data_IF_697493828041
#
_entry.id   IF_697493828041
#
_cell.length_a   1.000
_cell.length_b   1.000
_cell.length_c   1.000
_cell.angle_alpha   90.00
_cell.angle_beta   90.00
_cell.angle_gamma   90.00
#
_symmetry.space_group_name_H-M   'P 1'
#
loop_
_entity.id
_entity.type
_entity.pdbx_description
1 polymer ?
#
# COMPACT_ATOMS: atom_id res chain seq x y z
N UNK A 1 -8.05 25.32 13.15
CA UNK A 1 -9.01 25.00 12.63
C UNK A 1 -7.70 24.88 11.25
N UNK A 2 -7.89 23.45 10.53
CA UNK A 2 -7.57 22.98 9.57
C UNK A 2 -8.57 23.09 8.26
N UNK A 3 -7.52 23.36 6.85
CA UNK A 3 -7.94 23.57 5.75
C UNK A 3 -8.19 22.40 5.21
N UNK A 4 -6.90 21.24 5.24
CA UNK A 4 -7.95 19.98 4.48
C UNK A 4 -6.95 18.62 5.28
N UNK A 5 -7.41 17.85 4.86
CA UNK A 5 -6.93 16.47 5.86
C UNK A 5 -7.03 15.18 4.86
N UNK A 6 -5.89 14.58 4.69
CA UNK A 6 -5.39 13.10 4.35
C UNK A 6 -5.67 11.91 5.71
N UNK A 7 -6.79 11.00 5.04
CA UNK A 7 -6.72 9.57 5.59
C UNK A 7 -6.31 9.27 4.90
N UNK A 8 -5.52 7.87 5.99
CA UNK A 8 -4.75 7.00 5.35
C UNK A 8 -5.74 6.09 6.31
N UNK A 9 -6.05 4.76 5.87
CA UNK A 9 -7.02 3.61 6.49
C UNK A 9 -7.81 3.83 7.78
N UNK A 10 -8.83 3.52 7.25
CA UNK A 10 -10.22 2.93 8.65
C UNK A 10 -11.29 3.74 8.20
N UNK A 11 -12.32 3.90 9.25
CA UNK A 11 -12.81 4.93 9.20
C UNK A 11 -14.10 4.54 8.34
N UNK A 12 -15.50 5.05 8.74
CA UNK A 12 -16.65 5.00 7.77
C UNK A 12 -16.91 6.25 6.48
N UNK A 13 -17.83 5.84 5.89
CA UNK A 13 -18.42 7.06 5.04
C UNK A 13 -17.80 8.60 5.39
N UNK A 14 -17.30 9.98 4.73
CA UNK A 14 -16.92 11.21 5.24
C UNK A 14 -18.27 11.72 5.22
N UNK A 15 -18.66 12.39 6.15
CA UNK A 15 -19.45 13.15 6.05
C UNK A 15 -19.63 14.12 4.92
N UNK A 16 -20.94 14.62 4.33
CA UNK A 16 -20.71 15.13 2.71
C UNK A 16 -21.14 16.85 3.11
N UNK A 17 -20.80 17.20 4.30
CA UNK A 17 -21.60 18.88 4.83
C UNK A 17 -20.07 19.53 5.59
N UNK A 18 -18.99 18.68 4.97
CA UNK A 18 -17.53 19.20 5.48
C UNK A 18 -17.30 20.35 4.76
N UNK A 19 -16.46 21.80 4.64
CA UNK A 19 -15.86 22.96 3.83
C UNK A 19 -14.74 22.51 4.08
N UNK A 20 -13.67 21.40 4.14
CA UNK A 20 -12.63 20.93 4.08
C UNK A 20 -12.70 20.20 3.03
N UNK A 21 -11.10 20.37 2.57
CA UNK A 21 -11.05 19.28 1.64
C UNK A 21 -10.27 18.12 2.23
N UNK A 22 -11.00 16.57 2.23
CA UNK A 22 -10.60 15.29 2.22
C UNK A 22 -10.46 14.38 1.56
N UNK A 23 -9.18 13.74 1.74
CA UNK A 23 -9.07 12.72 0.33
C UNK A 23 -8.32 11.27 1.31
N UNK A 24 -9.21 10.35 0.75
CA UNK A 24 -8.78 9.24 1.23
C UNK A 24 -7.49 8.64 0.46
N UNK A 25 -6.68 8.10 1.00
CA UNK A 25 -5.73 7.34 0.38
C UNK A 25 -5.77 6.04 1.33
N UNK A 26 -6.05 5.11 0.04
CA UNK A 26 -5.97 3.58 0.85
C UNK A 26 -4.88 2.46 0.18
N UNK A 27 -4.60 2.21 1.01
CA UNK A 27 -3.67 0.57 0.85
C UNK A 27 -5.00 -0.49 0.13
N UNK A 28 -4.24 -1.38 -0.74
CA UNK A 28 -5.67 -3.12 -0.82
C UNK A 28 -5.84 -3.52 0.46
N UNK A 29 -5.16 -2.98 1.56
CA UNK A 29 -5.03 -3.82 2.78
C UNK A 29 -6.30 -3.03 3.77
N UNK A 30 -6.51 -1.78 3.28
CA UNK A 30 -7.75 -0.65 3.70
C UNK A 30 -8.66 -1.24 3.16
N UNK A 31 -9.00 -1.18 1.57
CA UNK A 31 -9.97 -1.96 0.73
C UNK A 31 -10.53 -3.10 1.26
N UNK A 32 -9.84 -4.09 1.49
CA UNK A 32 -10.27 -5.39 2.30
C UNK A 32 -11.18 -5.43 3.63
N UNK A 33 -10.00 -4.30 4.36
CA UNK A 33 -10.74 -4.81 5.52
C UNK A 33 -11.91 -3.57 6.15
N UNK A 34 -12.29 -2.66 5.38
CA UNK A 34 -13.50 -2.18 5.49
C UNK A 34 -14.01 -1.01 4.81
N UNK A 35 -12.80 -0.42 3.38
CA UNK A 35 -12.75 0.43 2.54
C UNK A 35 -13.60 0.20 1.13
N UNK A 36 -13.51 -0.98 0.91
CA UNK A 36 -14.24 -1.32 0.00
C UNK A 36 -15.92 -1.05 -0.10
N UNK A 37 -16.39 -1.31 1.07
CA UNK A 37 -17.50 -0.93 1.47
C UNK A 37 -18.28 0.51 1.90
N UNK A 38 -16.91 1.20 2.16
CA UNK A 38 -17.36 2.40 2.36
C UNK A 38 -16.80 3.62 1.51
N UNK A 39 -16.67 2.83 0.01
CA UNK A 39 -16.62 3.85 -1.60
C UNK A 39 -17.13 5.10 -1.22
N UNK A 40 -17.25 5.71 -1.72
CA UNK A 40 -17.81 7.03 -2.02
C UNK A 40 -17.58 7.80 -3.29
N UNK A 41 -18.60 8.65 -3.84
CA UNK A 41 -18.35 9.04 -5.29
C UNK A 41 -17.19 10.46 -5.36
N UNK A 42 -16.32 10.81 -5.91
CA UNK A 42 -15.86 12.00 -5.56
C UNK A 42 -16.57 13.29 -5.46
N UNK A 43 -16.48 14.72 -4.80
CA UNK A 43 -17.20 15.79 -4.85
C UNK A 43 -15.99 16.82 -5.09
N UNK A 44 -16.51 17.72 -4.93
CA UNK A 44 -15.59 19.31 -4.64
C UNK A 44 -14.54 19.52 -3.40
N UNK A 45 -15.06 18.63 -2.84
CA UNK A 45 -14.41 18.80 -1.14
C UNK A 45 -13.91 16.95 -0.42
N UNK A 46 -14.06 15.78 -1.40
CA UNK A 46 -13.59 14.68 -1.12
C UNK A 46 -13.17 14.51 -2.35
N UNK A 47 -12.21 13.71 -2.24
CA UNK A 47 -11.00 12.45 -3.27
C UNK A 47 -10.95 11.35 -2.67
N UNK A 48 -10.94 9.76 -3.40
CA UNK A 48 -10.30 9.14 -2.92
C UNK A 48 -9.42 8.16 -4.18
N UNK A 49 -8.40 7.72 -3.54
CA UNK A 49 -7.62 6.81 -4.09
C UNK A 49 -7.07 5.58 -3.88
N UNK A 50 -6.95 4.62 -4.69
CA UNK A 50 -7.44 3.22 -4.12
C UNK A 50 -5.58 2.44 -5.06
N UNK A 51 -4.18 1.88 -3.89
CA UNK A 51 -3.22 1.71 -4.75
C UNK A 51 -2.90 0.05 -5.02
N UNK A 52 -3.00 -0.43 -5.54
CA UNK A 52 -2.99 -1.65 -5.90
C UNK A 52 -2.50 -2.79 -5.50
N UNK A 53 -2.67 -3.68 -4.79
CA UNK A 53 -1.10 -4.79 -4.50
C UNK A 53 -0.49 -4.49 -2.98
N UNK A 54 -0.55 -2.83 -2.76
CA UNK A 54 0.14 -2.20 -1.69
C UNK A 54 -0.45 -2.95 -0.45
N UNK A 55 0.14 -3.17 0.77
CA UNK A 55 -0.14 -3.53 2.25
C UNK A 55 -0.23 -1.94 2.85
N UNK A 56 -0.97 -2.27 3.65
CA UNK A 56 -1.01 -1.09 5.33
C UNK A 56 0.40 -0.70 5.85
N UNK A 57 1.27 -1.53 5.62
CA UNK A 57 2.59 -1.28 6.05
C UNK A 57 3.41 -2.21 5.26
N UNK A 58 4.33 -1.60 3.63
CA UNK A 58 4.64 -1.61 2.97
C UNK A 58 6.54 -1.97 3.52
N UNK A 59 7.38 -2.69 2.34
CA UNK A 59 8.54 -2.88 2.66
C UNK A 59 9.12 -1.09 2.95
N UNK A 60 9.12 -0.02 2.22
CA UNK A 60 9.87 1.05 2.03
C UNK A 60 8.88 2.34 3.28
N UNK A 61 7.88 1.35 3.95
CA UNK A 61 7.24 2.14 5.35
C UNK A 61 8.16 2.03 6.25
N UNK A 62 8.79 0.44 6.21
CA UNK A 62 9.42 -0.24 6.96
C UNK A 62 10.65 0.18 7.43
N UNK A 63 11.30 0.07 6.31
CA UNK A 63 12.81 0.51 6.20
C UNK A 63 12.68 2.13 6.72
N UNK A 64 12.16 3.39 6.22
CA UNK A 64 12.16 4.09 6.62
C UNK A 64 11.41 4.45 8.15
N UNK A 65 11.01 3.17 8.54
CA UNK A 65 10.57 3.49 9.91
C UNK A 65 11.65 2.97 10.55
N UNK A 66 12.57 1.82 10.64
CA UNK A 66 14.02 1.93 10.66
C UNK A 66 14.98 2.60 11.17
N UNK A 67 15.10 3.66 10.49
CA UNK A 67 16.01 4.61 10.09
C UNK A 67 15.31 5.67 11.87
N UNK A 68 14.46 5.81 11.65
CA UNK A 68 13.66 6.76 12.69
C UNK A 68 14.04 6.28 13.87
N UNK A 69 13.64 4.93 13.82
CA UNK A 69 13.57 3.84 15.37
C UNK A 69 15.25 3.78 15.87
N UNK A 70 15.81 3.54 14.70
CA UNK A 70 17.55 3.41 15.33
C UNK A 70 18.35 4.75 16.09
N UNK A 71 17.55 6.12 15.84
CA UNK A 71 18.12 7.24 15.95
C UNK A 71 16.69 8.08 17.39
N UNK A 72 15.50 7.52 17.18
CA UNK A 72 14.72 8.04 18.62
C UNK A 72 14.35 6.88 19.49
N UNK A 73 14.76 5.59 19.18
CA UNK A 73 13.78 4.23 19.85
C UNK A 73 12.26 4.10 19.72
N UNK A 74 11.71 3.67 20.08
CA UNK A 74 10.55 3.28 20.39
C UNK A 74 9.26 3.47 21.46
N UNK A 75 9.55 4.71 21.69
CA UNK A 75 8.78 5.22 23.04
C UNK A 75 7.27 4.53 22.78
N UNK A 76 7.26 3.94 24.02
CA UNK A 76 5.70 3.25 24.47
C UNK A 76 4.68 4.17 25.13
N UNK A 77 3.53 4.63 24.39
CA UNK A 77 3.28 5.59 25.70
C UNK A 77 2.52 5.14 26.65
N UNK A 78 2.70 5.81 28.08
CA UNK A 78 1.97 4.96 29.30
C UNK A 78 0.56 4.75 28.61
N UNK A 79 1.07 3.09 29.65
CA UNK A 79 -0.82 2.43 29.26
C UNK A 79 -0.90 1.72 27.78
N UNK A 80 -0.52 2.14 26.64
CA UNK A 80 -0.71 1.39 25.65
C UNK A 80 0.58 -0.28 25.89
N UNK A 81 -0.01 -1.51 25.08
CA UNK A 81 0.19 -2.51 25.03
C UNK A 81 0.38 -2.86 23.32
N UNK A 82 1.36 -2.79 22.64
CA UNK A 82 2.25 -3.18 21.64
C UNK A 82 1.06 -4.25 20.60
N UNK A 83 0.07 -4.62 19.85
CA UNK A 83 -0.26 -5.92 19.66
C UNK A 83 -1.72 -6.32 20.60
N UNK A 84 -1.50 -5.61 21.68
CA UNK A 84 -3.28 -5.48 22.03
C UNK A 84 -4.74 -4.52 21.30
N UNK A 85 -4.84 -5.03 20.25
CA UNK A 85 -5.90 -4.67 19.74
C UNK A 85 -7.03 -4.47 20.30
N UNK A 86 -7.65 -3.82 20.88
CA UNK A 86 -8.87 -3.33 21.49
C UNK A 86 -9.80 -3.23 20.75
N UNK A 87 -10.06 -3.98 19.64
CA UNK A 87 -11.37 -4.77 19.40
C UNK A 87 -11.24 -5.58 17.64
N UNK A 88 -10.63 -6.37 17.49
CA UNK A 88 -11.15 -7.33 16.73
C UNK A 88 -10.27 -8.73 17.02
N UNK A 89 -11.56 -9.43 17.66
CA UNK A 89 -11.70 -10.80 17.71
C UNK A 89 -10.76 -11.91 18.18
N UNK A 90 -10.71 -11.59 19.55
CA UNK A 90 -10.07 -12.66 20.87
C UNK A 90 -10.65 -11.89 21.68
N UNK A 91 -11.76 -13.19 22.67
CA UNK A 91 -12.38 -12.67 23.86
C UNK A 91 -11.66 -12.98 25.35
N UNK A 92 -10.23 -13.00 24.54
CA UNK A 92 -9.25 -13.25 26.01
C UNK A 92 -7.88 -12.58 26.25
N UNK A 93 -7.86 -11.75 26.85
CA UNK A 93 -6.89 -10.32 26.90
C UNK A 93 -5.15 -11.70 27.28
N UNK A 94 -5.44 -12.65 28.14
CA UNK A 94 -4.28 -13.29 27.90
C UNK A 94 -3.55 -14.13 26.43
N UNK A 95 -4.45 -14.55 25.68
CA UNK A 95 -4.06 -14.92 24.15
C UNK A 95 -3.39 -13.30 23.51
N UNK A 96 -3.95 -12.24 23.70
CA UNK A 96 -3.20 -11.50 22.94
C UNK A 96 -1.97 -10.71 23.10
N UNK A 97 -1.52 -11.65 24.84
CA UNK A 97 -0.31 -10.82 25.38
C UNK A 97 0.45 -12.33 25.01
N UNK A 98 0.00 -13.46 24.66
CA UNK A 98 1.25 -14.27 24.19
C UNK A 98 1.49 -14.09 22.99
N UNK A 99 0.46 -13.85 22.07
CA UNK A 99 0.54 -13.54 20.50
C UNK A 99 1.57 -12.62 20.33
N UNK A 100 1.03 -11.09 20.98
CA UNK A 100 2.01 -9.99 20.62
C UNK A 100 3.70 -10.61 21.27
N UNK A 101 4.07 -11.17 21.73
CA UNK A 101 4.86 -11.89 22.55
C UNK A 101 6.03 -12.94 21.51
N UNK A 102 4.93 -13.61 20.97
CA UNK A 102 5.37 -14.87 19.99
C UNK A 102 5.46 -14.03 18.88
N UNK A 103 5.19 -12.64 18.48
CA UNK A 103 5.42 -11.67 17.22
C UNK A 103 6.11 -10.94 17.51
N UNK A 104 6.86 -10.37 18.86
CA UNK A 104 8.01 -9.46 19.32
C UNK A 104 9.35 -10.55 19.16
N UNK A 105 9.29 -11.75 19.85
CA UNK A 105 10.34 -12.72 19.61
C UNK A 105 10.77 -13.16 18.42
N UNK A 106 9.57 -13.17 17.23
CA UNK A 106 9.91 -13.58 16.04
C UNK A 106 10.64 -12.81 15.20
N UNK A 107 10.39 -10.95 15.60
CA UNK A 107 10.87 -10.09 14.92
C UNK A 107 12.01 -10.19 15.29
N UNK A 108 12.44 -9.98 16.99
CA UNK A 108 14.06 -10.30 17.54
C UNK A 108 14.80 -11.47 16.61
N UNK A 109 14.19 -12.29 16.75
CA UNK A 109 15.05 -13.26 15.84
C UNK A 109 15.13 -13.17 14.11
N UNK A 110 14.98 -12.43 14.02
CA UNK A 110 14.90 -12.04 12.37
C UNK A 110 14.09 -12.74 11.66
N UNK A 111 12.87 -13.48 12.32
CA UNK A 111 11.88 -14.71 11.87
C UNK A 111 10.77 -13.69 11.07
N UNK A 112 10.12 -14.32 9.88
CA UNK A 112 9.06 -13.74 9.86
C UNK A 112 7.89 -14.53 10.54
N UNK A 113 7.12 -13.23 11.09
CA UNK A 113 5.83 -13.94 12.05
C UNK A 113 4.65 -14.35 11.13
N UNK A 114 4.52 -13.82 10.51
CA UNK A 114 3.34 -14.31 9.69
C UNK A 114 3.40 -15.21 8.83
N UNK A 115 2.39 -15.51 8.10
CA UNK A 115 1.92 -17.12 7.44
C UNK A 115 2.60 -16.73 5.70
N UNK A 116 2.83 -16.17 5.49
CA UNK A 116 3.42 -15.61 4.47
C UNK A 116 4.19 -14.70 4.38
N UNK A 117 5.43 -14.61 3.82
CA UNK A 117 6.38 -13.32 3.42
C UNK A 117 5.98 -12.09 3.21
N UNK A 118 6.02 -10.96 4.72
CA UNK A 118 5.97 -9.67 5.21
C UNK A 118 7.29 -9.01 3.88
N UNK A 119 7.00 -7.72 3.72
CA UNK A 119 5.58 -6.93 3.45
C UNK A 119 5.15 -6.90 1.86
N UNK A 120 4.24 -6.44 1.46
CA UNK A 120 4.15 -6.07 -0.35
C UNK A 120 5.43 -5.05 -0.60
N UNK A 121 5.82 -5.12 -2.09
CA UNK A 121 6.88 -4.21 -2.20
C UNK A 121 6.61 -3.19 -3.22
N UNK A 122 5.02 -2.85 -2.86
CA UNK A 122 4.24 -1.28 -3.73
C UNK A 122 4.58 -0.87 -2.97
N UNK A 123 5.20 0.35 -3.41
CA UNK A 123 5.83 1.45 -2.66
C UNK A 123 4.86 2.56 -2.46
N UNK A 124 4.07 2.30 -1.47
CA UNK A 124 3.16 3.39 -1.52
C UNK A 124 3.44 5.02 -1.30
N UNK A 125 4.27 5.02 -0.72
CA UNK A 125 5.14 6.10 -0.90
C UNK A 125 5.08 7.14 -1.94
N UNK A 126 4.94 6.42 -3.22
CA UNK A 126 5.46 7.53 -4.26
C UNK A 126 3.65 8.29 -4.70
N UNK A 127 2.72 7.15 -4.08
CA UNK A 127 1.57 8.03 -4.28
C UNK A 127 0.92 9.06 -2.85
N UNK A 128 1.39 8.87 -2.00
CA UNK A 128 1.35 9.74 -0.60
C UNK A 128 1.73 10.74 -1.50
N UNK A 129 3.44 11.42 -1.69
CA UNK A 129 4.10 11.86 -2.27
C UNK A 129 3.13 13.05 -3.02
N UNK A 130 2.66 12.43 -4.15
CA UNK A 130 1.81 13.20 -5.41
C UNK A 130 0.41 13.56 -4.57
N UNK A 131 0.17 12.72 -3.95
CA UNK A 131 -1.61 13.25 -3.18
C UNK A 131 -0.70 14.30 -1.91
N UNK A 132 0.50 14.29 -1.47
CA UNK A 132 0.78 15.52 -0.74
C UNK A 132 0.59 16.76 -1.51
N UNK A 133 1.43 16.72 -2.31
CA UNK A 133 1.59 17.97 -3.76
C UNK A 133 0.43 18.80 -4.26
N UNK A 134 -0.86 17.40 -4.69
CA UNK A 134 -2.17 17.68 -4.84
C UNK A 134 -2.90 18.27 -3.37
N UNK A 135 -3.04 17.94 -2.71
CA UNK A 135 -3.97 18.38 -1.64
C UNK A 135 -3.50 20.38 -1.38
N UNK A 136 -1.74 20.28 -1.42
CA UNK A 136 -1.52 21.64 -1.40
C UNK A 136 -2.06 22.41 -2.88
N UNK A 137 -2.20 21.98 -3.51
CA UNK A 137 -2.63 22.59 -5.15
C UNK A 137 -4.51 22.92 -4.71
N UNK A 138 -4.91 21.91 -4.33
CA UNK A 138 -6.59 21.89 -4.17
C UNK A 138 -6.81 22.90 -2.75
N UNK A 139 -5.88 23.20 -1.76
CA UNK A 139 -6.74 23.67 -1.12
C UNK A 139 -5.69 25.48 -1.38
N UNK A 140 -4.57 25.79 -2.21
CA UNK A 140 -4.15 26.67 -2.84
C UNK A 140 -5.14 27.70 -3.49
N UNK A 141 -5.39 26.92 -4.66
CA UNK A 141 -5.52 27.42 -6.16
C UNK A 141 -6.96 26.76 -6.47
N UNK A 142 -7.30 25.59 -5.66
CA UNK A 142 -8.87 25.13 -5.48
C UNK A 142 -8.72 24.02 -7.03
N UNK A 143 -7.23 23.57 -7.44
CA UNK A 143 -7.40 22.77 -8.50
C UNK A 143 -7.31 21.52 -7.91
N UNK A 144 -8.73 20.52 -8.03
CA UNK A 144 -8.93 18.90 -7.47
C UNK A 144 -7.76 18.01 -8.05
N UNK A 145 -7.24 17.08 -7.28
CA UNK A 145 -6.37 16.09 -7.32
C UNK A 145 -7.27 15.33 -8.73
N UNK A 146 -6.86 14.77 -9.45
CA UNK A 146 -7.11 13.42 -10.50
C UNK A 146 -7.91 12.82 -9.88
N UNK A 147 -8.81 12.00 -10.73
CA UNK A 147 -9.51 10.94 -10.28
C UNK A 147 -8.69 9.50 -10.53
N UNK A 148 -8.73 8.75 -9.53
CA UNK A 148 -8.50 7.30 -9.72
C UNK A 148 -10.12 6.14 -9.80
N UNK A 149 -9.81 4.91 -10.88
CA UNK A 149 -10.71 4.28 -10.35
C UNK A 149 -10.61 3.56 -9.60
N UNK A 150 -11.09 2.76 -8.64
CA UNK A 150 -11.28 1.64 -7.69
C UNK A 150 -10.57 0.64 -8.17
N UNK A 151 -9.96 -0.07 -7.01
CA UNK A 151 -9.66 -1.43 -7.01
C UNK A 151 -10.55 -2.41 -7.81
N UNK A 152 -10.57 -3.14 -8.75
CA UNK A 152 -11.35 -4.26 -9.03
C UNK A 152 -11.41 -5.50 -7.86
N UNK A 153 -12.96 -5.70 -7.71
CA UNK A 153 -13.32 -6.50 -6.32
C UNK A 153 -14.38 -7.19 -6.55
N UNK A 154 -14.27 -8.46 -6.72
CA UNK A 154 -15.07 -9.52 -7.23
C UNK A 154 -16.45 -9.24 -6.07
N UNK A 155 -16.25 -8.69 -4.84
CA UNK A 155 -17.39 -8.48 -3.35
C UNK A 155 -16.29 -7.07 -2.72
N UNK A 156 -17.10 -6.54 -2.13
CA UNK A 156 -16.88 -5.10 -1.58
C UNK A 156 -16.99 -5.46 0.19
N UNK A 157 -17.68 -6.63 0.06
CA UNK A 157 -18.35 -6.69 1.77
C UNK A 157 -16.90 -7.42 2.29
N UNK A 158 -16.64 -6.68 3.64
CA UNK A 158 -15.60 -7.10 4.79
C UNK A 158 -15.76 -8.34 5.21
N UNK A 159 -14.45 -9.53 4.81
CA UNK A 159 -13.07 -8.79 3.95
C UNK A 159 -13.47 -8.65 2.73
N UNK A 160 -13.31 -7.63 1.80
CA UNK A 160 -13.29 -7.80 0.66
C UNK A 160 -12.84 -8.39 -0.31
N UNK A 161 -12.96 -9.07 -1.43
CA UNK A 161 -12.33 -9.94 -2.32
C UNK A 161 -12.12 -9.63 -3.48
N UNK A 162 -10.58 -9.07 -3.49
CA UNK A 162 -9.80 -8.54 -4.96
C UNK A 162 -9.90 -9.18 -5.76
N UNK A 163 -10.20 -8.85 -6.98
CA UNK A 163 -10.54 -9.84 -8.41
C UNK A 163 -8.67 -9.48 -9.09
N UNK A 164 -8.15 -10.64 -8.80
CA UNK A 164 -6.78 -11.37 -9.07
C UNK A 164 -6.64 -11.59 -10.97
N UNK A 165 -5.61 -11.21 -11.21
CA UNK A 165 -5.24 -12.06 -12.68
C UNK A 165 -4.44 -13.44 -12.52
N UNK A 166 -3.60 -13.49 -13.53
CA UNK A 166 -2.95 -15.06 -13.56
C UNK A 166 -1.75 -14.84 -12.86
N UNK A 167 -0.94 -13.47 -12.81
CA UNK A 167 0.16 -13.70 -11.81
C UNK A 167 -0.55 -13.53 -10.11
N UNK A 168 -1.58 -13.70 -9.83
CA UNK A 168 -2.07 -13.53 -8.76
C UNK A 168 -2.24 -11.76 -7.92
N UNK A 169 -1.49 -10.75 -9.22
CA UNK A 169 -2.08 -9.87 -8.48
C UNK A 169 -3.16 -9.10 -9.10
N UNK A 170 -3.29 -7.75 -8.18
CA UNK A 170 -4.97 -7.39 -8.66
C UNK A 170 -5.17 -7.16 -10.21
N UNK A 171 -6.49 -7.36 -10.72
CA UNK A 171 -6.57 -7.69 -11.77
C UNK A 171 -6.55 -6.42 -12.54
N UNK A 172 -7.09 -5.60 -12.06
CA UNK A 172 -7.59 -4.16 -12.69
C UNK A 172 -8.00 -3.29 -11.79
N UNK A 173 -8.78 -1.58 -12.14
CA UNK A 173 -8.80 -0.71 -11.14
C UNK A 173 -7.14 -0.10 -10.61
N UNK A 174 -7.85 0.57 -9.54
CA UNK A 174 -6.78 1.55 -8.67
C UNK A 174 -5.72 1.61 -9.23
N UNK A 175 -4.73 2.95 -8.73
CA UNK A 175 -3.19 3.04 -8.70
C UNK A 175 -2.66 1.80 -9.13
N UNK A 176 -1.75 1.49 -9.85
CA UNK A 176 -1.32 0.15 -10.60
C UNK A 176 0.23 0.73 -10.63
N UNK A 177 1.13 0.76 -9.61
CA UNK A 177 2.43 1.09 -9.78
C UNK A 177 2.98 0.16 -10.32
N UNK A 178 4.77 0.32 -10.69
CA UNK A 178 5.82 -0.63 -11.36
C UNK A 178 5.80 -2.37 -10.52
N UNK A 179 5.62 -2.02 -9.34
CA UNK A 179 5.17 -3.42 -8.98
C UNK A 179 4.07 -4.01 -8.98
N UNK A 180 3.33 -3.35 -9.82
CA UNK A 180 1.57 -4.44 -10.15
C UNK A 180 1.82 -4.57 -11.59
N UNK A 181 2.01 -3.48 -12.20
CA UNK A 181 2.14 -3.28 -13.82
C UNK A 181 2.87 -4.12 -14.02
N UNK A 182 4.06 -3.97 -14.12
CA UNK A 182 5.43 -4.47 -14.25
C UNK A 182 5.92 -5.94 -13.36
N UNK A 183 4.81 -7.05 -12.72
CA UNK A 183 5.28 -7.82 -11.84
C UNK A 183 6.69 -8.55 -11.91
N UNK A 184 7.29 -8.06 -10.75
CA UNK A 184 8.69 -9.47 -10.54
C UNK A 184 8.24 -10.33 -9.29
N UNK A 185 6.78 -10.35 -8.31
CA UNK A 185 6.51 -10.43 -7.74
C UNK A 185 4.67 -10.61 -7.85
N UNK A 186 4.18 -11.86 -7.21
CA UNK A 186 3.22 -11.25 -6.44
C UNK A 186 2.48 -10.67 -5.11
N UNK A 187 2.19 -9.06 -4.96
CA UNK A 187 1.96 -8.52 -4.21
C UNK A 187 0.48 -8.48 -4.06
N UNK A 188 0.63 -8.65 -2.62
CA UNK A 188 -0.74 -8.29 -1.55
C UNK A 188 -0.96 -7.90 -0.60
N UNK A 189 -2.24 -6.94 -0.56
CA UNK A 189 -2.18 -6.38 0.81
C UNK A 189 -3.26 -7.52 1.99
N UNK A 190 -3.39 -8.60 1.42
CA UNK A 190 -3.17 -9.63 2.35
C UNK A 190 -2.37 -10.80 3.11
N UNK A 191 -2.40 -10.83 4.83
CA UNK A 191 -1.59 -11.59 5.20
C UNK A 191 -2.36 -12.48 6.30
N UNK A 192 -1.67 -13.66 6.72
CA UNK A 192 -2.37 -13.73 7.99
C UNK A 192 -1.47 -14.24 8.98
N UNK A 193 -1.80 -14.62 10.26
CA UNK A 193 -0.99 -14.85 11.35
C UNK A 193 -1.40 -14.13 12.54
N UNK A 194 -0.37 -14.01 13.68
CA UNK A 194 -0.48 -13.60 14.84
C UNK A 194 -0.23 -11.90 14.86
N UNK A 195 -1.00 -10.63 15.87
CA UNK A 195 -0.95 -9.57 15.42
C UNK A 195 -1.43 -8.52 14.43
N UNK A 196 -0.34 -8.11 14.14
CA UNK A 196 -0.85 -7.02 12.93
C UNK A 196 -0.41 -7.97 11.68
N UNK A 197 -0.30 -8.85 11.18
CA UNK A 197 0.29 -9.66 10.16
C UNK A 197 -0.59 -9.32 8.94
N UNK A 198 -1.89 -9.13 9.64
CA UNK A 198 -3.13 -8.79 8.14
C UNK A 198 -3.03 -7.21 7.83
N UNK A 199 -1.89 -6.82 8.72
CA UNK A 199 -1.53 -5.16 7.70
C UNK A 199 -0.38 -5.02 6.99
N UNK A 200 0.29 -6.12 6.94
CA UNK A 200 2.04 -6.35 6.43
C UNK A 200 1.66 -7.16 4.77
N UNK A 201 0.96 -7.35 4.78
CA UNK A 201 0.44 -7.98 3.07
C UNK A 201 1.67 -8.66 3.12
N UNK A 202 1.98 -9.18 1.64
CA UNK A 202 2.77 -10.12 1.25
C UNK A 202 3.48 -9.84 0.22
N UNK A 203 4.48 -10.03 -0.11
CA UNK A 203 4.89 -10.58 -1.69
C UNK A 203 5.75 -11.82 -1.74
N UNK A 204 5.71 -12.37 -2.86
CA UNK A 204 6.80 -13.44 -3.20
C UNK A 204 7.18 -13.15 -4.46
N UNK A 205 8.27 -13.59 -4.72
CA UNK A 205 8.95 -13.33 -5.74
C UNK A 205 8.63 -14.66 -6.90
N UNK A 206 8.48 -13.63 -8.18
CA UNK A 206 8.74 -14.96 -9.75
C UNK A 206 9.79 -15.64 -9.54
N UNK A 207 9.84 -16.86 -9.96
CA UNK A 207 10.80 -17.21 -10.02
C UNK A 207 11.59 -17.10 -11.61
N UNK A 208 12.53 -17.66 -12.00
CA UNK A 208 13.83 -17.07 -13.27
C UNK A 208 12.58 -17.58 -14.78
N UNK A 209 12.11 -18.63 -14.69
CA UNK A 209 11.51 -19.62 -15.59
C UNK A 209 10.18 -18.45 -15.99
N UNK A 210 9.62 -17.96 -14.87
CA UNK A 210 8.15 -17.16 -14.89
C UNK A 210 8.60 -15.41 -15.60
N UNK A 211 9.59 -15.14 -15.02
CA UNK A 211 10.08 -14.13 -15.17
C UNK A 211 11.00 -13.49 -16.47
N UNK A 212 11.38 -14.81 -17.16
CA UNK A 212 11.92 -15.14 -18.72
C UNK A 212 10.56 -15.12 -19.58
N UNK A 213 9.10 -15.68 -19.15
CA UNK A 213 8.43 -15.51 -19.47
C UNK A 213 7.40 -14.62 -20.42
N UNK A 214 7.78 -13.85 -18.98
CA UNK A 214 7.00 -12.19 -18.71
C UNK A 214 7.73 -11.04 -19.80
N UNK A 215 9.66 -11.32 -19.57
CA UNK A 215 10.23 -10.49 -20.09
C UNK A 215 11.23 -11.00 -20.66
N UNK A 216 11.02 -11.42 -22.04
CA UNK A 216 12.35 -12.39 -22.80
C UNK A 216 13.80 -11.22 -22.59
N UNK A 217 14.01 -10.12 -22.25
CA UNK A 217 14.86 -9.58 -22.36
C UNK A 217 14.82 -8.22 -20.97
N UNK A 218 15.89 -7.85 -20.60
CA UNK A 218 16.38 -6.87 -19.77
C UNK A 218 15.89 -5.87 -20.40
N UNK A 219 15.70 -5.22 -21.70
CA UNK A 219 15.53 -4.14 -22.31
C UNK A 219 14.19 -4.38 -21.88
N UNK A 220 13.16 -5.14 -22.48
CA UNK A 220 11.68 -5.31 -22.73
C UNK A 220 11.28 -5.17 -21.13
N UNK A 221 11.71 -5.37 -19.99
CA UNK A 221 11.54 -5.44 -18.60
C UNK A 221 11.63 -3.67 -18.46
N UNK A 222 12.76 -3.04 -18.91
CA UNK A 222 12.93 -1.86 -18.20
C UNK A 222 12.19 -0.85 -19.35
N UNK A 223 11.49 -0.76 -20.19
CA UNK A 223 10.77 -0.85 -21.39
C UNK A 223 9.27 -0.54 -21.02
N UNK A 224 8.85 -1.73 -20.54
CA UNK A 224 7.90 -1.45 -19.57
C UNK A 224 7.52 -0.98 -18.69
N UNK A 225 8.79 -0.84 -17.53
CA UNK A 225 8.86 -0.10 -16.41
C UNK A 225 8.89 1.46 -16.72
N UNK A 226 9.29 1.87 -17.67
CA UNK A 226 9.45 3.19 -18.17
C UNK A 226 7.87 4.08 -18.79
N UNK A 227 7.15 2.87 -19.38
CA UNK A 227 5.70 3.42 -20.18
C UNK A 227 5.08 3.12 -18.91
N UNK A 228 4.81 2.44 -17.84
CA UNK A 228 4.01 2.45 -16.94
C UNK A 228 4.22 4.18 -15.65
N UNK A 229 5.67 3.91 -15.96
CA UNK A 229 6.32 5.47 -14.64
C UNK A 229 5.12 6.43 -15.41
N UNK A 230 5.87 6.75 -16.73
CA UNK A 230 5.68 7.52 -17.45
C UNK A 230 4.05 8.05 -17.80
N UNK A 231 3.36 6.98 -17.83
CA UNK A 231 1.86 7.30 -17.63
C UNK A 231 1.35 7.24 -16.30
N UNK A 232 1.47 7.03 -15.74
CA UNK A 232 1.36 7.53 -13.83
C UNK A 232 1.97 8.59 -13.42
N UNK A 233 3.36 9.40 -14.13
CA UNK A 233 3.40 10.84 -13.77
C UNK A 233 2.33 11.36 -14.31
N UNK A 234 2.39 11.45 -15.85
CA UNK A 234 1.09 12.04 -16.97
C UNK A 234 -0.13 12.27 -16.38
N UNK A 235 -0.40 11.18 -15.70
CA UNK A 235 -1.59 10.83 -14.42
C UNK A 235 -1.70 11.79 -13.13
N UNK A 236 -0.80 12.59 -12.88
CA UNK A 236 -0.34 12.83 -11.47
C UNK A 236 -0.34 12.16 -10.66
N UNK A 237 -0.56 10.61 -10.46
CA UNK A 237 -0.51 9.56 -9.27
C UNK A 237 0.90 9.76 -8.96
N UNK A 238 1.73 9.85 -9.49
CA UNK A 238 3.32 10.00 -8.90
C UNK A 238 3.87 11.28 -9.36
N UNK A 239 5.19 11.48 -8.39
CA UNK A 239 5.93 12.98 -9.27
C UNK A 239 7.07 12.23 -10.08
N UNK A 240 7.55 13.01 -10.82
CA UNK A 240 8.65 13.12 -11.58
C UNK A 240 10.22 12.55 -11.06
N UNK A 241 10.57 12.71 -9.48
CA UNK A 241 11.51 12.27 -8.87
C UNK A 241 11.22 10.72 -8.73
N UNK A 242 9.80 10.14 -8.32
CA UNK A 242 9.81 9.02 -7.78
C UNK A 242 9.77 7.94 -9.42
N UNK A 243 9.27 8.77 -10.21
CA UNK A 243 9.29 7.79 -11.92
C UNK A 243 10.55 7.54 -12.26
N UNK A 244 11.62 9.07 -12.24
CA UNK A 244 12.90 8.88 -12.64
C UNK A 244 13.90 7.43 -11.71
N UNK A 245 13.71 7.75 -10.30
CA UNK A 245 14.06 6.82 -9.50
C UNK A 245 14.09 5.56 -9.88
N UNK A 246 12.40 5.08 -9.92
CA UNK A 246 11.78 3.63 -10.52
C UNK A 246 12.41 3.10 -11.59
N UNK A 247 12.70 4.24 -12.84
CA UNK A 247 13.46 3.97 -14.40
C UNK A 247 14.83 3.20 -13.64
N UNK A 248 15.45 4.16 -13.20
CA UNK A 248 16.93 4.04 -13.34
C UNK A 248 16.94 2.57 -12.18
N UNK A 249 15.86 2.11 -11.54
CA UNK A 249 16.41 1.33 -10.43
C UNK A 249 15.98 -0.11 -11.61
N UNK A 250 15.27 -0.11 -12.24
CA UNK A 250 15.00 -1.39 -13.68
C UNK A 250 16.22 -1.23 -13.99
N UNK A 251 16.75 -0.19 -14.42
CA UNK A 251 17.73 -0.01 -15.79
C UNK A 251 19.16 -0.90 -15.31
N UNK A 252 19.34 -0.23 -13.67
CA UNK A 252 20.23 -1.17 -12.82
C UNK A 252 20.41 -2.27 -12.40
N UNK A 253 18.93 -2.66 -12.36
CA UNK A 253 18.53 -4.05 -11.92
C UNK A 253 19.70 -5.31 -12.48
N UNK A 254 19.29 -6.45 -12.25
CA UNK A 254 20.13 -7.98 -12.46
C UNK A 254 19.06 -8.64 -13.64
N UNK A 255 17.66 -8.23 -13.74
CA UNK A 255 16.31 -8.97 -13.98
C UNK A 255 16.83 -9.14 -15.58
N UNK A 256 16.78 -10.39 -15.84
CA UNK A 256 17.02 -10.31 -17.11
C UNK A 256 18.62 -10.05 -17.81
N UNK A 257 19.35 -9.44 -17.05
CA UNK A 257 20.48 -9.69 -17.46
C UNK A 257 21.26 -11.13 -18.14
N UNK A 258 22.13 -10.92 -19.18
CA UNK A 258 22.39 -12.01 -19.30
C UNK A 258 24.21 -12.46 -18.08
#
# INVERSE_FOLDING_TARGET
>A
MFDAVILHGGGSKVRTDLKIKVWKLLSETDVIFGQGAARQLDSDNFRSWEVAGNSHVDQQFIASRAQLLSRDGNPVAPGFTPGLLGGRNSSDAASQVADAKRFTNAIAAGANPCDQPTYSDVPFYQVMAAALDHLALWVKDGKPPPIAPPIDATSVVPPAVMARDANGNSLGGGIRLAAIAVPLAMNSGQNTGPGFCWLYGSHVEFDQAKLAFLYPTHASYVAAVREVMEKNFKAGYILRPEADATIAAAEHSAVRRP
#
